data_IF_002835741537
#
_entry.id   IF_002835741537
#
_cell.length_a   1.000
_cell.length_b   1.000
_cell.length_c   1.000
_cell.angle_alpha   90.00
_cell.angle_beta   90.00
_cell.angle_gamma   90.00
#
_symmetry.space_group_name_H-M   'P 1'
#
loop_
_entity.id
_entity.type
_entity.pdbx_description
1 polymer ?
#
# COMPACT_ATOMS: atom_id res chain seq x y z
N UNK A 1 -7.41 -5.39 -2.33
CA UNK A 1 -7.13 -4.86 -3.51
C UNK A 1 -8.38 -4.37 -4.63
N UNK A 2 -9.12 -5.10 -4.65
CA UNK A 2 -10.00 -4.66 -6.04
C UNK A 2 -11.44 -3.68 -5.92
N UNK A 3 -10.97 -3.77 -4.32
CA UNK A 3 -12.39 -2.35 -3.48
C UNK A 3 -12.33 -0.94 -4.61
N UNK A 4 -10.92 -0.67 -4.79
CA UNK A 4 -10.76 0.54 -5.58
C UNK A 4 -10.51 0.67 -7.02
N UNK A 5 -10.90 -0.74 -7.65
CA UNK A 5 -10.46 -0.98 -9.38
C UNK A 5 -11.93 -0.64 -9.54
N UNK A 6 -11.53 0.42 -10.88
CA UNK A 6 -12.52 0.58 -11.79
C UNK A 6 -12.98 -0.55 -12.40
N UNK A 7 -12.18 -1.31 -12.77
CA UNK A 7 -12.74 -2.38 -13.84
C UNK A 7 -12.44 -3.40 -13.14
N UNK A 8 -13.81 -4.52 -13.45
CA UNK A 8 -14.26 -5.68 -12.71
C UNK A 8 -13.00 -7.25 -13.13
N UNK A 9 -12.21 -7.60 -12.53
CA UNK A 9 -11.31 -8.72 -12.55
C UNK A 9 -12.01 -9.59 -14.14
N UNK A 10 -10.78 -9.69 -15.14
CA UNK A 10 -11.18 -10.67 -16.42
C UNK A 10 -10.25 -11.22 -16.44
N UNK A 11 -10.40 -12.54 -17.25
CA UNK A 11 -9.44 -13.43 -17.55
C UNK A 11 -8.00 -12.55 -18.09
N UNK A 12 -7.10 -12.71 -17.22
CA UNK A 12 -6.00 -11.99 -17.66
C UNK A 12 -4.95 -12.94 -18.03
N UNK A 13 -5.17 -14.05 -18.61
CA UNK A 13 -4.11 -14.84 -19.65
C UNK A 13 -4.66 -15.42 -20.72
N UNK A 14 -5.99 -14.73 -21.07
CA UNK A 14 -6.61 -15.05 -22.25
C UNK A 14 -6.76 -13.64 -23.16
N UNK A 15 -6.02 -14.16 -24.33
CA UNK A 15 -6.12 -12.97 -25.52
C UNK A 15 -5.15 -11.73 -25.43
N UNK A 16 -3.95 -11.85 -24.64
CA UNK A 16 -2.94 -10.74 -24.77
C UNK A 16 -2.19 -11.15 -25.33
N UNK A 17 -1.30 -9.78 -26.14
CA UNK A 17 -0.42 -10.12 -27.06
C UNK A 17 0.94 -10.01 -26.08
N UNK A 18 1.90 -10.86 -26.63
CA UNK A 18 3.24 -11.17 -25.69
C UNK A 18 3.70 -10.11 -24.68
N UNK A 19 3.78 -9.01 -25.57
CA UNK A 19 4.35 -7.22 -24.59
C UNK A 19 3.13 -7.00 -23.38
N UNK A 20 1.78 -7.58 -23.20
CA UNK A 20 0.75 -7.38 -22.45
C UNK A 20 1.49 -8.80 -21.65
N UNK A 21 1.82 -9.69 -21.76
CA UNK A 21 1.95 -11.10 -20.60
C UNK A 21 2.95 -10.66 -20.07
N UNK A 22 4.01 -9.84 -20.16
CA UNK A 22 5.12 -9.83 -19.70
C UNK A 22 5.43 -8.30 -19.34
N UNK A 23 5.64 -7.93 -18.27
CA UNK A 23 6.20 -6.86 -17.11
C UNK A 23 7.44 -6.66 -17.09
N UNK A 24 8.35 -5.66 -18.23
CA UNK A 24 9.49 -5.43 -18.30
C UNK A 24 9.78 -4.10 -17.16
N UNK A 25 9.87 -4.72 -16.02
CA UNK A 25 9.99 -3.81 -14.48
C UNK A 25 11.54 -2.99 -14.60
N UNK A 26 11.49 -1.64 -14.44
CA UNK A 26 12.65 -1.32 -14.02
C UNK A 26 13.94 -1.84 -13.01
N UNK A 27 14.77 -2.29 -13.32
CA UNK A 27 15.84 -3.08 -12.62
C UNK A 27 15.92 -1.99 -10.87
N UNK A 28 15.48 -2.56 -9.53
CA UNK A 28 15.36 -1.97 -8.29
C UNK A 28 14.13 -1.56 -7.77
N UNK A 29 13.03 -1.31 -8.89
CA UNK A 29 11.65 -1.62 -8.34
C UNK A 29 11.27 -2.37 -7.55
N UNK A 30 11.64 -3.78 -7.78
CA UNK A 30 11.21 -4.68 -7.06
C UNK A 30 12.03 -5.02 -5.60
N UNK A 31 13.14 -4.08 -5.81
CA UNK A 31 14.12 -3.97 -3.83
C UNK A 31 13.11 -2.75 -3.47
N UNK A 32 12.42 -1.78 -3.92
CA UNK A 32 12.40 -0.78 -2.97
C UNK A 32 10.78 -1.15 -2.78
N UNK A 33 10.18 -2.10 -3.64
CA UNK A 33 8.91 -2.57 -3.27
C UNK A 33 9.05 -3.52 -2.13
N UNK A 34 9.98 -4.63 -2.14
CA UNK A 34 10.04 -5.91 -1.00
C UNK A 34 9.64 -5.21 0.08
N UNK A 35 11.46 -3.95 -0.21
CA UNK A 35 11.90 -3.47 1.61
C UNK A 35 10.68 -2.26 2.31
N UNK A 36 9.80 -1.96 1.33
CA UNK A 36 8.32 -1.13 1.49
C UNK A 36 7.34 -2.52 2.49
N UNK A 37 7.17 -3.18 1.72
CA UNK A 37 6.67 -4.33 2.05
C UNK A 37 6.91 -5.04 3.26
N UNK A 38 8.49 -5.62 3.61
CA UNK A 38 8.73 -6.01 5.27
C UNK A 38 8.67 -4.91 5.75
N UNK A 39 8.98 -3.53 5.64
CA UNK A 39 9.34 -2.13 6.92
C UNK A 39 7.35 -2.39 7.45
N UNK A 40 6.43 -2.39 6.18
CA UNK A 40 5.11 -2.39 6.84
C UNK A 40 4.32 -3.47 7.19
N UNK A 41 4.83 -4.91 7.09
CA UNK A 41 4.64 -5.79 7.48
C UNK A 41 5.01 -5.81 9.29
N UNK A 42 6.59 -5.43 9.44
CA UNK A 42 7.10 -5.63 10.56
C UNK A 42 6.30 -4.36 11.50
N UNK A 43 6.09 -3.07 10.90
CA UNK A 43 5.04 -2.46 11.68
C UNK A 43 4.20 -2.87 12.11
N UNK A 44 2.93 -3.29 11.43
CA UNK A 44 1.83 -3.61 11.57
C UNK A 44 1.89 -5.33 12.66
N UNK A 45 2.97 -6.01 12.93
CA UNK A 45 3.55 -7.08 13.74
C UNK A 45 3.57 -6.94 14.96
N UNK A 46 4.15 -5.43 15.10
CA UNK A 46 4.27 -4.74 16.27
C UNK A 46 3.44 -3.76 16.99
N UNK A 47 2.53 -3.18 16.26
CA UNK A 47 1.09 -2.49 16.09
C UNK A 47 0.43 -3.22 17.45
N UNK A 48 -0.22 -2.71 18.72
CA UNK A 48 -0.72 -3.20 19.46
C UNK A 48 -1.94 -3.39 19.02
N UNK A 49 -2.65 -3.06 18.10
CA UNK A 49 -3.70 -3.90 17.31
C UNK A 49 -3.73 -4.52 16.33
N UNK A 50 -2.53 -4.54 15.99
CA UNK A 50 -1.90 -5.87 14.79
C UNK A 50 -2.95 -5.69 13.48
N UNK A 51 -3.27 -6.21 13.10
CA UNK A 51 -3.85 -6.49 11.87
C UNK A 51 -5.23 -5.83 11.76
N UNK A 52 -5.56 -5.15 13.01
CA UNK A 52 -6.97 -4.45 13.28
C UNK A 52 -6.43 -2.62 13.23
N UNK A 53 -5.06 -2.57 13.53
CA UNK A 53 -4.55 -1.10 13.22
C UNK A 53 -5.23 0.01 12.13
N UNK A 54 -5.83 0.67 12.86
CA UNK A 54 -6.24 1.66 11.89
C UNK A 54 -5.01 2.38 11.05
N UNK A 55 -5.53 2.70 9.76
CA UNK A 55 -4.68 3.35 9.45
C UNK A 55 -4.43 4.86 8.58
N UNK A 56 -2.67 5.44 9.14
CA UNK A 56 -2.02 6.60 9.63
C UNK A 56 -1.22 7.04 8.52
N UNK A 57 -1.45 8.29 7.71
CA UNK A 57 -0.51 8.98 6.69
C UNK A 57 0.93 9.11 7.24
N UNK A 58 0.86 9.77 8.53
CA UNK A 58 2.31 10.19 9.16
C UNK A 58 2.37 11.82 8.80
N UNK A 59 1.28 11.90 8.96
CA UNK A 59 1.10 13.80 8.78
C UNK A 59 1.35 14.29 9.77
N UNK A 60 2.43 14.94 10.13
CA UNK A 60 2.48 16.32 11.23
C UNK A 60 1.47 17.14 11.26
N UNK A 61 0.81 17.35 11.91
CA UNK A 61 0.00 18.20 12.37
C UNK A 61 -1.61 18.50 13.02
N UNK A 62 -1.30 18.65 14.59
CA UNK A 62 -2.37 19.21 14.86
C UNK A 62 -3.77 18.94 14.95
N UNK A 63 -4.43 17.85 15.76
CA UNK A 63 -5.53 18.03 16.23
C UNK A 63 -5.80 16.52 17.24
N UNK A 64 -6.02 17.12 18.33
CA UNK A 64 -5.96 16.37 19.58
C UNK A 64 -6.81 15.42 19.38
N UNK A 65 -6.31 13.93 19.11
CA UNK A 65 -7.01 12.54 19.90
C UNK A 65 -5.47 11.88 20.13
N UNK A 66 -5.88 11.25 21.47
CA UNK A 66 -4.48 10.75 21.97
C UNK A 66 -3.70 10.07 21.31
N UNK A 67 -2.61 9.78 21.73
CA UNK A 67 -1.16 8.75 20.89
C UNK A 67 -1.59 7.50 21.58
N UNK A 68 -2.59 6.92 21.74
CA UNK A 68 -3.11 5.34 21.46
C UNK A 68 -3.33 5.19 20.51
N UNK A 69 -2.38 4.38 19.85
CA UNK A 69 -2.66 3.64 18.15
C UNK A 69 -1.64 4.09 17.30
N UNK A 70 -0.39 4.32 17.92
CA UNK A 70 0.65 5.40 16.45
C UNK A 70 1.28 4.18 16.82
N UNK A 71 2.06 3.22 15.66
CA UNK A 71 2.73 2.32 15.68
C UNK A 71 4.50 2.64 16.52
N UNK A 72 5.17 2.42 17.20
CA UNK A 72 6.18 2.83 17.34
C UNK A 72 7.32 3.40 16.45
N UNK A 73 7.37 2.07 15.12
CA UNK A 73 7.70 1.75 13.60
C UNK A 73 7.54 3.09 12.86
N UNK A 74 6.25 3.36 12.96
CA UNK A 74 5.52 4.85 12.04
C UNK A 74 4.49 4.64 11.75
N UNK A 75 4.33 5.11 10.74
CA UNK A 75 2.10 5.09 10.40
C UNK A 75 2.20 4.02 9.78
N UNK A 76 1.19 3.63 9.19
CA UNK A 76 0.63 2.04 8.85
C UNK A 76 -0.29 2.52 7.66
N UNK A 77 -0.21 3.04 6.65
CA UNK A 77 -0.83 3.32 5.48
C UNK A 77 -1.55 1.89 4.68
N UNK A 78 -2.97 2.30 4.26
CA UNK A 78 -3.64 0.75 3.85
C UNK A 78 -3.08 0.43 2.13
N UNK A 79 -2.47 1.84 1.91
CA UNK A 79 -1.64 1.83 0.60
C UNK A 79 -0.60 2.11 0.39
N UNK A 80 0.83 1.66 -0.69
CA UNK A 80 1.72 2.04 -0.40
C UNK A 80 1.79 2.51 -1.96
N UNK A 81 2.20 3.62 -2.98
CA UNK A 81 2.44 4.06 -4.27
C UNK A 81 3.88 4.95 -4.53
N UNK A 82 4.97 3.69 -5.25
CA UNK A 82 6.01 4.42 -5.56
C UNK A 82 6.25 5.08 -7.15
N UNK A 83 6.68 5.82 -7.31
CA UNK A 83 7.33 6.72 -8.53
C UNK A 83 8.70 6.88 -8.68
N UNK A 84 9.31 5.94 -9.52
CA UNK A 84 11.03 5.81 -9.56
C UNK A 84 11.29 6.99 -10.23
N UNK A 85 10.77 7.66 -10.96
CA UNK A 85 10.92 8.73 -12.60
C UNK A 85 11.25 9.84 -11.15
N UNK A 86 9.84 9.55 -10.15
CA UNK A 86 10.11 11.11 -9.62
C UNK A 86 10.77 11.18 -7.79
N UNK A 87 11.29 9.90 -7.50
CA UNK A 87 11.49 9.06 -6.53
C UNK A 87 10.66 9.71 -4.89
N UNK A 88 9.23 9.47 -5.57
CA UNK A 88 8.38 9.67 -5.03
C UNK A 88 7.49 8.06 -3.98
N UNK A 89 6.94 8.26 -2.84
CA UNK A 89 6.20 7.07 -2.29
C UNK A 89 4.92 8.47 -2.05
N UNK A 90 3.81 8.03 -2.76
CA UNK A 90 2.85 8.42 -1.85
C UNK A 90 1.57 7.23 -0.95
N UNK A 91 1.44 7.39 0.37
CA UNK A 91 0.42 6.39 1.25
C UNK A 91 -0.99 7.49 0.88
N UNK A 92 -1.52 5.91 1.00
CA UNK A 92 -3.36 6.40 0.56
C UNK A 92 -3.86 5.88 2.02
N UNK A 93 -5.42 6.07 2.25
CA UNK A 93 -5.98 5.14 2.92
C UNK A 93 -6.99 4.85 1.85
N UNK A 94 -7.47 3.71 1.99
CA UNK A 94 -8.49 3.02 0.76
C UNK A 94 -9.94 2.75 1.61
N UNK A 95 -10.91 2.99 1.54
CA UNK A 95 -12.32 2.53 1.93
C UNK A 95 -12.59 1.00 1.51
N UNK A 96 -13.20 0.31 2.17
CA UNK A 96 -14.09 -1.04 1.36
C UNK A 96 -15.29 0.19 1.01
N UNK A 97 -15.12 -0.78 -0.39
CA UNK A 97 -16.88 -0.93 -1.39
C UNK A 97 -17.93 -1.79 -0.41
N UNK A 98 -19.05 -1.31 -0.48
CA UNK A 98 -19.73 -2.11 0.22
C UNK A 98 -20.21 -3.55 -1.26
N UNK A 99 -20.14 -3.23 -2.29
CA UNK A 99 -19.91 -4.36 -3.20
C UNK A 99 -18.58 -4.58 -3.77
N UNK A 100 -17.57 -4.63 -3.23
CA UNK A 100 -16.69 -5.35 -3.53
C UNK A 100 -17.10 -7.00 -2.98
#
# INVERSE_FOLDING_TARGET
>A
YFCNDVVAPANSMLRRTLDQQCTVSRPGLAMVASALAVELMVTILHHEEGGHAEADLGGSSGGGGGGQGRSPLGCVPHQIRASLPTFRNDCMVGCALDKC
#
